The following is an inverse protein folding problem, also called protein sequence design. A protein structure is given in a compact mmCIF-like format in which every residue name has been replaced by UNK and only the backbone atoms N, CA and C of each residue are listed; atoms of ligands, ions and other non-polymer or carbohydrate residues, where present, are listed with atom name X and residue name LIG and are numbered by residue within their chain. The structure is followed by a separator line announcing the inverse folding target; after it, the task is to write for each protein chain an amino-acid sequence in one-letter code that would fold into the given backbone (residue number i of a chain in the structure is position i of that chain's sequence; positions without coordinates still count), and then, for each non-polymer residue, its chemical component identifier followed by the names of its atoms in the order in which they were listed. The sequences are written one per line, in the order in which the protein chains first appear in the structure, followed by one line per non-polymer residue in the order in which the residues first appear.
data_IF_062076848555
#
_entry.id   IF_062076848555
#
_cell.length_a   1.000
_cell.length_b   1.000
_cell.length_c   1.000
_cell.angle_alpha   90.00
_cell.angle_beta   90.00
_cell.angle_gamma   90.00
#
_symmetry.space_group_name_H-M   'P 1'
#
loop_
_entity.id
_entity.type
_entity.pdbx_description
1 polymer ?
#
# COMPACT_ATOMS: atom_id res chain seq x y z
N UNK A 1 3.90 9.67 11.41
CA UNK A 1 4.18 9.49 10.80
C UNK A 1 5.04 8.40 9.75
N UNK A 2 6.10 8.03 10.39
CA UNK A 2 6.96 6.94 9.83
C UNK A 2 5.70 5.30 9.63
N UNK A 3 4.82 5.60 10.14
CA UNK A 3 4.21 4.18 9.70
C UNK A 3 3.70 4.43 8.26
N UNK A 4 3.25 5.31 7.78
CA UNK A 4 3.27 5.55 6.38
C UNK A 4 3.85 6.03 5.56
N UNK A 5 5.42 6.22 5.46
CA UNK A 5 6.33 6.36 4.77
C UNK A 5 6.31 5.12 4.49
N UNK A 6 6.78 3.72 5.67
CA UNK A 6 7.49 2.97 5.63
C UNK A 6 6.16 2.09 5.02
N UNK A 7 4.88 2.02 4.92
CA UNK A 7 3.84 1.54 4.51
C UNK A 7 4.30 1.98 2.61
N UNK A 8 4.25 2.81 2.32
CA UNK A 8 4.17 3.79 1.03
C UNK A 8 5.72 2.75 0.47
N UNK A 9 7.34 2.78 1.28
CA UNK A 9 7.80 2.05 0.39
C UNK A 9 7.64 0.84 0.42
N UNK A 10 7.22 -0.18 1.46
CA UNK A 10 7.38 -1.21 1.20
C UNK A 10 6.19 -1.59 -0.03
N UNK A 11 5.15 -0.92 -0.21
CA UNK A 11 4.07 -1.02 -1.26
C UNK A 11 5.01 -0.37 -2.65
N UNK A 12 5.73 0.03 -2.76
CA UNK A 12 6.80 0.66 -3.72
C UNK A 12 7.97 0.05 -4.62
N UNK A 13 7.80 -0.69 -3.37
CA UNK A 13 9.69 -1.52 -3.04
C UNK A 13 10.00 -3.02 -3.35
N UNK A 14 8.88 -3.22 -1.89
CA UNK A 14 9.38 -4.74 -1.42
C UNK A 14 7.95 -5.70 -2.10
N UNK A 15 6.87 -4.74 -2.28
CA UNK A 15 5.97 -5.40 -3.18
C UNK A 15 6.66 -6.56 -4.26
N UNK A 16 5.63 -8.05 -4.38
CA UNK A 16 6.16 -8.33 -5.75
C UNK A 16 5.40 -7.25 -7.08
N UNK A 17 5.65 -7.25 -8.13
CA UNK A 17 5.30 -6.22 -9.11
C UNK A 17 3.51 -6.72 -9.65
N UNK A 18 3.84 -8.13 -9.87
CA UNK A 18 2.32 -8.38 -9.60
C UNK A 18 0.81 -8.48 -8.42
N UNK A 19 1.55 -7.98 -7.67
CA UNK A 19 0.78 -8.12 -6.18
C UNK A 19 0.61 -6.29 -6.21
N UNK A 20 1.69 -5.52 -6.58
CA UNK A 20 1.64 -4.15 -6.74
C UNK A 20 0.21 -3.91 -7.72
N UNK A 21 0.44 -4.40 -8.77
CA UNK A 21 -0.38 -4.26 -10.16
C UNK A 21 -2.05 -4.72 -9.91
N UNK A 22 -2.40 -5.84 -8.93
CA UNK A 22 -3.42 -6.09 -9.05
C UNK A 22 -4.25 -4.65 -7.73
N UNK A 23 -2.99 -3.84 -6.51
CA UNK A 23 -3.92 -2.83 -5.98
C UNK A 23 -4.55 -1.83 -6.77
N UNK A 24 -5.80 -0.97 -5.84
CA UNK A 24 -6.20 0.10 -6.52
C UNK A 24 -5.40 0.98 -7.22
N UNK A 25 -5.39 1.42 -8.07
CA UNK A 25 -4.67 2.97 -8.63
C UNK A 25 -4.73 3.83 -7.80
N UNK A 26 -5.81 4.14 -7.40
CA UNK A 26 -5.77 5.54 -6.16
C UNK A 26 -5.30 5.20 -5.03
N UNK A 27 -4.70 4.17 -4.49
CA UNK A 27 -4.61 3.79 -3.27
C UNK A 27 -3.21 4.00 -3.24
N UNK A 28 -2.46 2.94 -4.54
CA UNK A 28 -0.60 3.61 -4.70
C UNK A 28 -0.62 4.97 -4.79
N UNK A 29 -1.09 5.65 -6.14
CA UNK A 29 -1.33 7.16 -5.71
C UNK A 29 -1.44 7.89 -4.58
N UNK A 30 -2.12 7.62 -4.12
CA UNK A 30 -2.56 8.31 -2.49
C UNK A 30 -1.70 8.28 -1.50
N UNK A 31 -0.64 6.93 -1.19
CA UNK A 31 0.52 6.67 -0.85
C UNK A 31 1.10 7.43 -1.05
N UNK A 32 1.76 7.40 -2.36
CA UNK A 32 3.05 8.32 -3.20
C UNK A 32 2.86 9.50 -2.58
N UNK A 33 1.67 10.08 -2.97
CA UNK A 33 1.55 11.68 -3.00
C UNK A 33 1.50 12.00 -1.08
N UNK A 34 0.88 10.85 0.03
CA UNK A 34 1.38 11.09 1.50
C UNK A 34 3.06 11.16 1.80
N UNK A 35 3.43 9.89 1.40
CA UNK A 35 4.91 9.98 1.29
C UNK A 35 5.34 10.90 0.84
N UNK A 36 5.30 11.69 -0.34
CA UNK A 36 6.23 12.92 -0.68
C UNK A 36 5.75 14.13 0.15
N UNK A 37 4.50 14.42 0.09
CA UNK A 37 4.28 15.69 1.41
C UNK A 37 5.06 15.54 2.71
N UNK A 38 5.35 13.93 3.48
CA UNK A 38 5.81 14.04 4.58
C UNK A 38 7.19 14.04 4.69
N UNK A 39 7.51 13.81 3.28
CA UNK A 39 9.06 13.66 3.19
C UNK A 39 9.79 14.76 2.56
N UNK A 40 8.70 16.17 2.37
CA UNK A 40 9.46 17.08 1.73
C UNK A 40 8.68 18.11 2.42
N UNK A 41 7.27 18.08 2.90
CA UNK A 41 6.59 19.43 3.10
C UNK A 41 5.56 19.18 4.62
N UNK A 42 6.45 18.32 5.56
CA UNK A 42 6.02 18.21 6.78
C UNK A 42 4.73 19.18 7.45
N UNK A 43 5.08 20.47 7.39
CA UNK A 43 4.22 21.64 7.67
C UNK A 43 2.95 21.94 7.21
N UNK A 44 2.99 21.13 5.42
CA UNK A 44 1.81 21.79 4.75
C UNK A 44 0.90 19.96 5.10
N UNK A 45 1.15 19.65 6.00
CA UNK A 45 -0.05 18.01 5.86
C UNK A 45 -0.72 18.68 6.78
N UNK A 46 -1.89 18.42 6.69
CA UNK A 46 -3.24 18.38 7.09
C UNK A 46 -3.28 17.20 8.46
N UNK A 47 -3.34 17.84 9.56
CA UNK A 47 -3.76 16.79 10.59
C UNK A 47 -4.88 15.73 10.70
N UNK A 48 -6.37 16.30 9.72
CA UNK A 48 -7.48 15.54 9.50
C UNK A 48 -6.94 14.58 8.77
N UNK A 49 -6.33 15.09 7.10
CA UNK A 49 -6.01 14.24 6.39
C UNK A 49 -4.58 12.70 6.78
N UNK A 50 -3.88 13.30 7.85
CA UNK A 50 -3.21 12.43 8.28
C UNK A 50 -3.77 11.21 9.37
N UNK A 51 -4.55 11.47 9.69
CA UNK A 51 -5.70 11.04 10.57
C UNK A 51 -6.85 9.96 9.40
N UNK A 52 -7.38 10.58 8.38
CA UNK A 52 -7.87 9.31 7.97
C UNK A 52 -6.72 8.48 6.97
N UNK A 53 -5.63 9.20 6.42
CA UNK A 53 -4.69 7.94 5.74
C UNK A 53 -4.25 7.02 7.05
N UNK A 54 -4.13 6.91 8.35
CA UNK A 54 -3.63 6.26 9.37
C UNK A 54 -4.94 5.00 9.35
N UNK A 55 -5.98 5.96 9.90
CA UNK A 55 -7.10 5.29 10.18
C UNK A 55 -7.95 4.45 9.58
N UNK A 56 -7.97 4.94 8.24
CA UNK A 56 -9.51 4.35 7.17
C UNK A 56 -8.27 3.89 6.00
N UNK A 57 -6.96 4.36 4.95
CA UNK A 57 -6.90 3.93 3.81
C UNK A 57 -5.87 3.12 4.30
N UNK A 58 -4.98 3.50 5.27
CA UNK A 58 -3.86 2.55 5.41
C UNK A 58 -4.63 0.47 5.83
N UNK A 59 -5.13 0.87 6.88
CA UNK A 59 -5.92 -0.49 7.09
C UNK A 59 -6.45 -1.50 5.64
N UNK A 60 -6.73 -0.44 4.88
CA UNK A 60 -8.22 -1.09 3.45
C UNK A 60 -6.88 -1.52 2.78
N UNK A 61 -5.92 -0.91 2.74
CA UNK A 61 -4.74 -1.21 2.08
C UNK A 61 -3.77 -2.81 2.36
N UNK A 62 -3.75 -2.61 3.35
CA UNK A 62 -3.27 -3.72 4.03
C UNK A 62 -3.77 -4.85 3.53
N UNK A 63 -5.22 -4.78 3.83
CA UNK A 63 -6.63 -6.03 3.58
C UNK A 63 -6.36 -6.15 2.33
N UNK A 64 -6.51 -5.49 1.19
CA UNK A 64 -5.81 -5.52 -0.30
C UNK A 64 -4.98 -6.20 -0.74
N UNK A 65 -3.88 -5.69 0.04
CA UNK A 65 -2.38 -6.76 -0.04
C UNK A 65 -2.40 -8.31 0.06
N UNK A 66 -2.72 -8.36 1.47
CA UNK A 66 -3.33 -9.75 2.07
C UNK A 66 -4.27 -10.72 1.53
N UNK A 67 -5.22 -9.96 0.23
CA UNK A 67 -6.08 -11.01 -0.41
C UNK A 67 -5.22 -10.92 -1.68
N UNK A 68 -4.30 -10.52 -2.67
CA UNK A 68 -3.88 -10.08 -3.54
C UNK A 68 -2.84 -11.01 -3.35
N UNK A 69 -1.99 -11.31 -2.32
CA UNK A 69 -0.79 -12.87 -2.00
C UNK A 69 -1.70 -13.23 -1.53
N UNK A 70 -2.36 -14.14 -0.79
CA UNK A 70 -3.26 -15.26 -1.10
C UNK A 70 -3.86 -15.73 -2.30
N UNK A 71 -4.18 -14.90 -3.40
CA UNK A 71 -4.65 -15.18 -4.34
C UNK A 71 -3.18 -15.57 -5.23
N UNK A 72 -2.76 -15.18 -5.05
CA UNK A 72 -1.06 -15.48 -5.98
C UNK A 72 -0.99 -16.58 -5.74
N UNK A 73 -0.41 -16.93 -4.02
CA UNK A 73 -0.56 -18.35 -3.81
C UNK A 73 -1.04 -19.39 -4.04
N UNK A 74 -2.26 -19.37 -4.06
CA UNK A 74 -3.77 -20.25 -5.17
C UNK A 74 -2.79 -20.91 -6.24
N UNK A 75 -2.90 -19.54 -6.94
CA UNK A 75 -2.65 -19.86 -8.68
C UNK A 75 -1.04 -20.42 -8.42
N UNK A 76 -0.05 -20.33 -7.51
CA UNK A 76 1.54 -20.84 -7.63
C UNK A 76 1.23 -22.89 -7.17
N UNK A 77 0.41 -23.21 -6.14
CA UNK A 77 -0.59 -24.25 -6.18
C UNK A 77 -1.25 -25.39 -7.00
N UNK A 78 -1.82 -24.32 -7.73
CA UNK A 78 -2.79 -24.87 -8.90
C UNK A 78 -1.72 -25.32 -10.33
N UNK A 79 -0.71 -24.86 -10.21
CA UNK A 79 0.37 -25.23 -11.38
C UNK A 79 1.42 -26.28 -10.73
N UNK A 80 1.68 -26.61 -10.11
CA UNK A 80 2.54 -27.65 -9.35
C UNK A 80 1.74 -29.42 -9.46
N UNK A 81 0.35 -29.57 -9.82
CA UNK A 81 -0.34 -30.69 -9.59
C UNK A 81 -0.98 -31.27 -10.80
N UNK A 82 -0.11 -31.03 -12.09
CA UNK A 82 0.04 -31.52 -13.33
C UNK A 82 0.67 -32.24 -13.90
#
# INVERSE_FOLDING_TARGET
MLAVIHLADFVTRELPEEVTLSLPALARDGLRATRNVAAHNYAGLDNARLWNTVTEHAPALLDDIEVALRARENHSRSSTSG
#
